data_IF_416805540042
#
_entry.id   IF_416805540042
#
_cell.length_a   1.000
_cell.length_b   1.000
_cell.length_c   1.000
_cell.angle_alpha   90.00
_cell.angle_beta   90.00
_cell.angle_gamma   90.00
#
_symmetry.space_group_name_H-M   'P 1'
#
loop_
_entity.id
_entity.type
_entity.pdbx_description
1 polymer ?
#
# COMPACT_ATOMS: atom_id res chain seq x y z
N UNK A 1 -70.17 38.35 -16.47
CA UNK A 1 -69.02 38.21 -17.76
C UNK A 1 -67.98 38.62 -17.16
N UNK A 2 -66.97 37.55 -17.74
CA UNK A 2 -65.62 37.04 -17.83
C UNK A 2 -65.13 36.50 -16.38
N UNK A 3 -64.65 35.35 -16.94
CA UNK A 3 -63.58 34.23 -16.20
C UNK A 3 -62.53 34.88 -15.84
N UNK A 4 -62.07 34.41 -14.63
CA UNK A 4 -60.74 34.67 -14.24
C UNK A 4 -60.21 33.02 -13.95
N UNK A 5 -59.03 32.71 -14.80
CA UNK A 5 -58.52 31.59 -15.07
C UNK A 5 -57.34 30.99 -14.33
N UNK A 6 -57.23 30.92 -13.19
CA UNK A 6 -56.18 30.67 -11.67
C UNK A 6 -55.15 29.35 -12.61
N UNK A 7 -53.88 29.84 -12.91
CA UNK A 7 -53.14 28.32 -13.39
C UNK A 7 -52.06 28.09 -12.28
N UNK A 8 -53.01 27.20 -11.54
CA UNK A 8 -51.57 26.34 -10.72
C UNK A 8 -50.78 25.69 -11.27
N UNK A 9 -49.60 26.59 -10.81
CA UNK A 9 -48.08 26.17 -11.37
C UNK A 9 -47.81 24.96 -9.88
N UNK A 10 -47.85 23.64 -11.00
CA UNK A 10 -47.05 22.06 -10.38
C UNK A 10 -45.52 22.49 -10.18
N UNK A 11 -44.62 23.05 -8.91
CA UNK A 11 -43.78 23.07 -8.98
C UNK A 11 -43.15 21.81 -8.59
N UNK A 12 -42.71 20.53 -9.20
CA UNK A 12 -42.32 19.23 -9.02
C UNK A 12 -40.90 18.75 -8.64
N UNK A 13 -40.44 19.23 -7.70
CA UNK A 13 -39.08 19.21 -7.21
C UNK A 13 -38.69 18.08 -7.22
N UNK A 14 -37.33 17.46 -8.46
CA UNK A 14 -37.14 16.57 -8.87
C UNK A 14 -35.86 16.05 -7.34
N UNK A 15 -36.21 15.56 -6.25
CA UNK A 15 -35.08 14.91 -5.87
C UNK A 15 -34.27 14.27 -6.27
N UNK A 16 -32.77 14.51 -7.02
CA UNK A 16 -32.17 13.42 -7.99
C UNK A 16 -31.29 13.16 -6.34
N UNK A 17 -31.80 11.82 -5.82
CA UNK A 17 -30.95 11.24 -5.08
C UNK A 17 -29.97 10.15 -6.06
N UNK A 18 -28.47 10.83 -5.89
CA UNK A 18 -27.45 10.20 -5.83
C UNK A 18 -26.93 8.58 -5.30
N UNK A 19 -27.60 7.72 -5.62
CA UNK A 19 -27.30 6.54 -5.45
C UNK A 19 -25.20 6.45 -5.76
N UNK A 20 -24.85 6.86 -4.95
CA UNK A 20 -23.60 5.85 -5.01
C UNK A 20 -23.53 4.16 -5.44
N UNK A 21 -23.94 3.85 -6.27
CA UNK A 21 -23.47 2.38 -6.27
C UNK A 21 -22.43 2.09 -6.40
N UNK A 22 -22.33 0.95 -4.90
CA UNK A 22 -21.03 0.50 -4.52
C UNK A 22 -21.05 -0.60 -5.35
N UNK A 23 -20.19 -0.59 -6.32
CA UNK A 23 -19.79 -1.75 -7.75
C UNK A 23 -19.42 -2.68 -6.26
N UNK A 24 -19.99 -4.08 -6.08
CA UNK A 24 -19.37 -5.36 -5.69
C UNK A 24 -18.90 -6.06 -6.80
N UNK A 25 -17.30 -6.40 -6.62
CA UNK A 25 -16.91 -6.83 -7.25
C UNK A 25 -17.45 -8.29 -8.02
N UNK A 26 -18.35 -8.89 -7.65
CA UNK A 26 -19.00 -10.07 -8.53
C UNK A 26 -19.06 -10.05 -9.68
N UNK A 27 -18.94 -8.67 -10.61
CA UNK A 27 -18.83 -8.52 -11.67
C UNK A 27 -17.21 -7.97 -12.53
N UNK A 28 -16.67 -7.85 -11.38
CA UNK A 28 -15.21 -7.64 -12.11
C UNK A 28 -14.90 -8.35 -13.26
N UNK A 29 -14.90 -7.54 -14.22
CA UNK A 29 -14.33 -7.77 -15.81
C UNK A 29 -13.20 -7.10 -16.11
N UNK A 30 -12.33 -8.21 -16.76
CA UNK A 30 -11.17 -7.41 -17.20
C UNK A 30 -11.29 -6.34 -18.16
N UNK A 31 -12.04 -5.57 -19.01
CA UNK A 31 -12.44 -4.54 -19.05
C UNK A 31 -12.49 -3.40 -18.51
N UNK A 32 -12.56 -4.01 -16.76
CA UNK A 32 -12.93 -2.27 -15.90
C UNK A 32 -11.21 -1.94 -15.49
N UNK A 33 -10.07 -2.74 -15.60
CA UNK A 33 -8.89 -2.48 -15.31
C UNK A 33 -8.00 -2.10 -16.91
N UNK A 34 -8.90 -1.92 -18.08
CA UNK A 34 -7.68 -1.45 -19.22
C UNK A 34 -7.12 -2.55 -19.44
N UNK A 35 -6.99 -2.40 -20.83
CA UNK A 35 -6.92 -4.10 -21.91
C UNK A 35 -5.09 -4.53 -22.19
N UNK A 36 -4.67 -4.30 -21.15
CA UNK A 36 -3.49 -5.09 -20.89
C UNK A 36 -2.99 -5.58 -19.21
N UNK A 37 -3.19 -6.45 -19.90
CA UNK A 37 -2.65 -7.84 -18.45
C UNK A 37 -1.11 -8.33 -18.98
N UNK A 38 -0.03 -7.95 -18.46
CA UNK A 38 1.34 -8.71 -18.70
C UNK A 38 0.83 -9.89 -18.12
N UNK A 39 1.64 -11.12 -18.10
CA UNK A 39 1.62 -12.45 -17.23
C UNK A 39 3.16 -12.42 -17.24
N UNK A 40 3.86 -11.71 -15.95
CA UNK A 40 5.28 -12.09 -15.98
C UNK A 40 5.57 -12.88 -15.34
N UNK A 41 4.80 -13.49 -14.22
CA UNK A 41 5.23 -14.92 -13.64
C UNK A 41 4.37 -15.93 -13.28
N UNK A 42 4.70 -17.29 -12.86
CA UNK A 42 3.74 -18.09 -12.92
C UNK A 42 3.38 -18.02 -11.31
N UNK A 43 2.25 -18.34 -10.85
CA UNK A 43 1.77 -18.18 -9.65
C UNK A 43 2.89 -17.94 -8.29
N UNK A 44 4.17 -18.98 -8.50
CA UNK A 44 4.63 -18.97 -7.22
C UNK A 44 5.80 -18.03 -7.43
N UNK A 45 6.07 -16.83 -8.43
CA UNK A 45 6.89 -16.04 -8.36
C UNK A 45 8.38 -16.34 -8.74
N UNK A 46 8.18 -17.49 -9.98
CA UNK A 46 9.23 -18.43 -10.47
C UNK A 46 9.38 -17.34 -11.84
N UNK A 47 10.77 -16.68 -11.44
CA UNK A 47 10.89 -16.30 -13.23
C UNK A 47 11.36 -17.15 -14.26
N UNK A 48 10.51 -17.45 -15.18
CA UNK A 48 11.12 -18.82 -16.03
C UNK A 48 12.11 -18.30 -16.56
N UNK A 49 13.34 -19.69 -16.16
CA UNK A 49 14.69 -19.82 -16.00
C UNK A 49 14.82 -20.81 -17.48
N UNK A 50 15.63 -20.28 -17.98
CA UNK A 50 16.18 -21.11 -19.46
C UNK A 50 16.92 -22.26 -18.82
N UNK A 51 16.48 -23.47 -18.50
CA UNK A 51 17.55 -24.68 -18.12
C UNK A 51 18.30 -24.84 -17.02
N UNK A 52 18.20 -24.07 -15.97
CA UNK A 52 18.85 -24.19 -14.34
C UNK A 52 17.69 -24.69 -13.55
N UNK A 53 17.82 -25.65 -13.03
CA UNK A 53 17.14 -26.10 -11.70
C UNK A 53 16.97 -24.97 -10.64
N UNK A 54 16.57 -24.45 -10.57
CA UNK A 54 16.55 -23.36 -9.24
C UNK A 54 15.47 -23.57 -7.93
N UNK A 55 15.99 -23.92 -7.00
CA UNK A 55 15.63 -23.79 -5.67
C UNK A 55 14.92 -22.32 -5.00
N UNK A 56 13.94 -22.30 -4.21
CA UNK A 56 13.90 -20.89 -4.19
C UNK A 56 13.60 -21.13 -2.07
N UNK A 57 14.36 -19.89 -1.56
CA UNK A 57 14.23 -20.50 -0.15
C UNK A 57 13.70 -18.35 0.53
N UNK A 58 12.37 -18.40 0.94
CA UNK A 58 12.11 -17.26 0.98
C UNK A 58 10.90 -16.86 0.09
N UNK A 59 10.34 -15.64 0.23
CA UNK A 59 9.56 -15.04 -0.81
C UNK A 59 9.59 -13.43 -1.29
N UNK A 60 9.30 -13.23 -2.15
CA UNK A 60 9.51 -11.66 -2.74
C UNK A 60 8.11 -11.10 -2.35
N UNK A 61 6.82 -12.19 -1.36
CA UNK A 61 5.52 -11.64 -1.72
C UNK A 61 5.33 -10.73 -0.41
N UNK A 62 4.74 -9.66 0.19
CA UNK A 62 4.01 -9.29 1.76
C UNK A 62 3.39 -10.68 2.28
N UNK A 63 2.32 -11.73 1.82
CA UNK A 63 2.33 -12.57 2.54
C UNK A 63 2.38 -13.72 1.51
N UNK A 64 2.59 -14.82 1.47
CA UNK A 64 2.20 -15.75 0.45
C UNK A 64 0.97 -16.48 0.48
N UNK A 65 0.25 -15.75 1.18
CA UNK A 65 -1.23 -16.26 0.27
C UNK A 65 -2.28 -14.87 -0.43
N UNK A 66 -3.07 -15.02 -1.10
CA UNK A 66 -4.16 -14.22 -1.39
C UNK A 66 -5.06 -13.66 -0.16
N UNK A 67 -4.50 -12.22 -0.33
CA UNK A 67 -5.53 -11.59 1.06
C UNK A 67 -6.60 -11.21 0.31
N UNK A 68 -8.22 -10.54 1.82
CA UNK A 68 -8.73 -10.03 0.92
C UNK A 68 -8.21 -8.48 1.07
N UNK A 69 -9.02 -7.57 -0.09
CA UNK A 69 -8.22 -6.37 -0.02
C UNK A 69 -9.06 -5.58 -0.63
N UNK A 70 -9.17 -3.99 -0.60
CA UNK A 70 -9.51 -2.73 -1.50
C UNK A 70 -8.65 -2.11 -2.09
N UNK A 71 -8.37 -1.71 -3.13
CA UNK A 71 -7.90 -1.02 -4.10
C UNK A 71 -8.14 0.37 -4.19
N UNK A 72 -7.70 1.43 -4.34
CA UNK A 72 -7.89 2.40 -4.78
C UNK A 72 -7.15 3.15 -6.33
N UNK A 73 -7.61 3.32 -6.95
CA UNK A 73 -6.57 3.88 -8.02
C UNK A 73 -6.28 4.59 -8.42
N UNK A 74 -5.14 5.50 -8.81
CA UNK A 74 -4.62 6.76 -8.89
C UNK A 74 -5.97 7.77 -9.63
N UNK A 75 -6.84 7.14 -10.65
CA UNK A 75 -8.53 8.15 -10.84
C UNK A 75 -9.28 8.35 -9.98
N UNK A 76 -8.91 7.33 -8.92
CA UNK A 76 -9.97 7.30 -7.22
C UNK A 76 -11.18 6.04 -7.64
N UNK A 77 -11.47 5.29 -8.85
CA UNK A 77 -11.99 4.30 -8.66
C UNK A 77 -11.05 3.42 -7.82
N UNK A 78 -12.55 2.97 -7.19
CA UNK A 78 -12.47 1.71 -6.16
C UNK A 78 -12.71 0.10 -6.10
N UNK A 79 -11.76 -0.80 -6.31
CA UNK A 79 -12.58 -1.66 -6.05
C UNK A 79 -12.08 -2.89 -4.77
N UNK A 80 -13.34 -3.42 -4.39
CA UNK A 80 -13.80 -4.02 -2.91
C UNK A 80 -13.57 -5.82 -2.99
N UNK A 81 -13.15 -5.94 -2.19
CA UNK A 81 -13.02 -7.28 -1.50
C UNK A 81 -12.03 -8.09 -2.50
N UNK A 82 -11.03 -7.70 -3.03
CA UNK A 82 -10.28 -8.53 -4.36
C UNK A 82 -9.42 -8.97 -3.74
N UNK A 83 -9.02 -10.53 -3.78
CA UNK A 83 -8.13 -11.39 -3.46
C UNK A 83 -6.43 -10.67 -4.19
N UNK A 84 -5.66 -10.64 -3.29
CA UNK A 84 -4.55 -9.96 -4.05
C UNK A 84 -3.17 -10.71 -3.08
N UNK A 85 -2.26 -10.17 -3.98
CA UNK A 85 -0.74 -10.43 -3.46
C UNK A 85 0.45 -9.48 -3.45
N UNK A 86 0.88 -8.93 -2.38
CA UNK A 86 1.46 -7.42 -2.80
C UNK A 86 3.62 -8.27 -3.32
N UNK A 87 3.85 -7.81 -4.24
CA UNK A 87 4.98 -8.44 -4.72
C UNK A 87 5.74 -7.29 -4.34
N UNK A 88 6.70 -7.40 -3.30
CA UNK A 88 7.38 -6.21 -2.64
C UNK A 88 8.86 -6.17 -3.13
N UNK A 89 8.83 -6.93 -4.33
CA UNK A 89 10.31 -7.30 -5.27
C UNK A 89 10.12 -6.46 -6.17
N UNK A 90 9.33 -6.01 -7.19
CA UNK A 90 8.53 -5.98 -8.32
C UNK A 90 7.87 -4.50 -8.36
N UNK A 91 7.30 -4.46 -6.39
CA UNK A 91 6.29 -3.39 -5.79
C UNK A 91 4.95 -3.37 -6.82
N UNK A 92 4.41 -4.32 -7.25
CA UNK A 92 3.43 -4.85 -8.16
C UNK A 92 2.45 -5.55 -7.27
N UNK A 93 1.27 -5.09 -7.21
CA UNK A 93 -0.57 -5.64 -6.53
C UNK A 93 -0.44 -6.75 -8.07
N UNK A 94 -1.17 -7.87 -7.41
CA UNK A 94 -1.09 -9.19 -8.07
C UNK A 94 -2.61 -9.62 -7.90
N UNK A 95 -3.61 -9.29 -8.10
CA UNK A 95 -4.86 -10.20 -8.24
C UNK A 95 -5.20 -11.30 -8.56
N UNK A 96 -6.28 -12.24 -8.19
CA UNK A 96 -7.02 -13.71 -8.47
C UNK A 96 -7.87 -13.16 -9.01
N UNK A 97 -7.63 -13.96 -9.99
CA UNK A 97 -9.42 -13.96 -10.89
C UNK A 97 -10.64 -14.71 -10.42
N UNK A 98 -11.98 -14.73 -10.33
CA UNK A 98 -12.67 -15.96 -10.40
C UNK A 98 -12.30 -17.14 -10.81
N UNK A 99 -11.92 -16.88 -12.16
CA UNK A 99 -11.42 -18.10 -12.49
C UNK A 99 -10.02 -18.68 -12.37
N UNK A 100 -9.53 -18.12 -11.16
CA UNK A 100 -8.10 -18.39 -10.57
C UNK A 100 -7.26 -18.01 -11.48
N UNK A 101 -7.41 -16.97 -12.39
CA UNK A 101 -5.76 -16.71 -12.93
C UNK A 101 -4.95 -15.56 -12.04
N UNK A 102 -3.74 -15.57 -11.78
CA UNK A 102 -2.96 -14.67 -11.31
C UNK A 102 -2.57 -13.39 -12.38
N UNK A 103 -2.94 -12.04 -12.18
CA UNK A 103 -3.10 -11.13 -13.01
C UNK A 103 -2.15 -9.59 -12.01
N UNK A 104 -0.93 -9.15 -12.78
CA UNK A 104 -0.72 -7.85 -12.35
C UNK A 104 -2.16 -6.34 -12.17
N UNK A 105 -2.09 -5.79 -11.61
CA UNK A 105 -3.05 -4.58 -12.28
C UNK A 105 -1.86 -3.40 -12.35
N UNK A 106 -2.19 -3.09 -13.82
CA UNK A 106 -1.95 -2.20 -14.77
C UNK A 106 -1.70 -1.38 -13.98
N UNK A 107 -2.97 -0.72 -14.22
CA UNK A 107 -3.61 1.04 -13.98
C UNK A 107 -2.93 1.43 -12.52
N UNK A 108 -2.68 3.07 -12.33
CA UNK A 108 -1.47 3.25 -11.32
C UNK A 108 -2.71 3.00 -9.90
N UNK A 109 -1.68 2.07 -8.79
CA UNK A 109 -2.94 2.00 -7.90
C UNK A 109 -2.16 3.53 -6.97
N UNK A 110 -3.10 4.07 -6.19
CA UNK A 110 -3.03 4.84 -5.03
C UNK A 110 -2.50 4.13 -4.04
N UNK A 111 -3.65 3.33 -3.39
CA UNK A 111 -3.52 2.84 -1.91
C UNK A 111 -4.05 1.28 -2.15
N UNK A 112 -3.68 0.38 -1.09
CA UNK A 112 -4.39 -0.89 -0.90
C UNK A 112 -4.64 -0.84 0.52
N UNK A 113 -5.76 -1.59 0.67
CA UNK A 113 -5.86 -1.35 2.21
C UNK A 113 -6.72 -2.85 2.61
N UNK A 114 -5.22 -3.70 2.78
CA UNK A 114 -5.34 -5.11 2.81
C UNK A 114 -6.06 -5.99 3.91
N UNK A 115 -6.20 -6.63 4.28
CA UNK A 115 -7.19 -7.20 5.23
C UNK A 115 -6.54 -8.85 5.63
N UNK A 116 -5.30 -8.59 6.83
CA UNK A 116 -4.96 -9.84 6.85
C UNK A 116 -4.89 -10.17 8.73
N UNK A 117 -5.86 -11.38 8.47
CA UNK A 117 -6.59 -11.79 9.82
C UNK A 117 -7.42 -10.75 10.73
N UNK A 118 -8.23 -9.95 10.35
CA UNK A 118 -9.14 -8.85 10.83
C UNK A 118 -8.44 -7.53 10.67
N UNK A 119 -7.33 -7.53 10.92
CA UNK A 119 -6.31 -6.54 10.66
C UNK A 119 -6.58 -5.34 9.58
N UNK A 120 -6.29 -3.97 8.77
CA UNK A 120 -6.95 -3.57 7.93
C UNK A 120 -5.03 -2.82 7.95
N UNK A 121 -4.51 -3.19 7.17
CA UNK A 121 -2.80 -2.90 6.59
C UNK A 121 -3.45 -1.54 5.45
N UNK A 122 -2.67 -1.16 5.28
CA UNK A 122 -2.38 0.57 4.48
C UNK A 122 -0.52 0.39 3.39
N UNK A 123 -1.54 0.37 2.42
CA UNK A 123 -0.10 1.01 1.45
C UNK A 123 -0.67 1.32 0.36
N UNK A 124 0.18 1.99 0.16
CA UNK A 124 -0.01 3.52 -0.78
C UNK A 124 1.52 3.58 -1.58
N UNK A 125 1.49 3.91 -2.87
CA UNK A 125 2.36 4.65 -3.35
C UNK A 125 2.66 6.02 -3.92
N UNK A 126 3.09 6.86 -4.64
CA UNK A 126 3.29 7.97 -5.24
C UNK A 126 4.47 9.16 -4.35
N UNK A 127 5.08 8.32 -3.12
CA UNK A 127 5.94 9.24 -2.97
C UNK A 127 7.63 9.92 -3.05
N UNK A 128 8.02 10.95 -2.59
CA UNK A 128 8.90 11.07 -3.22
C UNK A 128 10.25 10.10 -3.75
N UNK A 129 11.06 10.52 -4.56
CA UNK A 129 12.29 9.66 -4.83
C UNK A 129 13.21 9.90 -3.84
N UNK A 130 13.59 8.64 -3.51
CA UNK A 130 14.40 8.44 -2.48
C UNK A 130 15.56 7.16 -2.46
N UNK A 131 17.04 7.47 -2.79
CA UNK A 131 17.77 6.86 -3.62
C UNK A 131 17.33 6.06 -4.49
N UNK A 132 16.94 4.86 -4.34
CA UNK A 132 16.64 3.58 -5.35
C UNK A 132 15.05 4.15 -5.71
N UNK A 133 14.23 4.29 -4.52
CA UNK A 133 12.65 4.32 -4.83
C UNK A 133 12.81 5.46 -5.74
N UNK A 134 11.24 5.30 -5.62
CA UNK A 134 10.55 6.19 -6.77
C UNK A 134 9.04 6.14 -6.34
N UNK A 135 8.27 7.21 -6.98
CA UNK A 135 6.47 7.20 -7.38
C UNK A 135 5.93 5.80 -7.19
N UNK A 136 6.67 5.00 -7.30
CA UNK A 136 6.19 3.07 -8.05
C UNK A 136 6.68 2.73 -6.82
N UNK A 137 7.10 2.59 -5.67
CA UNK A 137 7.39 1.89 -4.63
C UNK A 137 6.33 2.26 -4.28
N UNK A 138 6.08 1.00 -3.20
CA UNK A 138 4.90 0.29 -2.44
C UNK A 138 5.36 0.55 -0.61
N UNK A 139 4.74 1.72 0.03
CA UNK A 139 5.31 1.53 1.18
C UNK A 139 3.94 0.79 2.16
N UNK A 140 3.65 0.54 2.50
CA UNK A 140 2.99 0.24 4.23
C UNK A 140 2.92 1.38 4.92
N UNK A 141 1.67 2.06 5.25
CA UNK A 141 1.48 3.43 5.80
C UNK A 141 1.33 2.81 7.26
N UNK A 142 2.12 3.43 8.74
CA UNK A 142 1.80 2.80 9.82
C UNK A 142 1.32 4.01 10.63
N UNK A 143 1.91 5.17 10.47
CA UNK A 143 0.59 6.50 10.70
C UNK A 143 0.81 7.49 9.76
N UNK A 144 -0.79 7.99 9.61
CA UNK A 144 -0.78 8.75 8.39
C UNK A 144 -1.24 10.31 9.17
N UNK A 145 -0.95 11.43 8.76
CA UNK A 145 -1.21 12.71 9.22
C UNK A 145 0.02 13.61 8.22
N UNK A 146 -0.11 15.06 8.92
CA UNK A 146 1.32 15.94 8.80
C UNK A 146 2.11 15.44 8.64
N UNK A 147 2.76 14.65 9.33
CA UNK A 147 4.12 13.13 9.43
C UNK A 147 3.47 11.76 9.29
N UNK A 148 3.89 10.80 8.20
CA UNK A 148 3.19 10.10 7.97
C UNK A 148 4.38 8.99 8.35
N UNK A 149 4.24 8.08 9.01
CA UNK A 149 5.22 6.73 9.28
C UNK A 149 5.29 5.31 8.41
N UNK A 150 6.37 5.37 7.65
CA UNK A 150 6.23 4.32 6.18
C UNK A 150 6.83 3.03 6.87
N UNK A 151 6.71 1.80 6.13
CA UNK A 151 7.52 1.11 6.33
C UNK A 151 7.70 0.40 4.73
N UNK A 152 8.85 0.26 4.36
CA UNK A 152 9.26 -0.28 2.79
C UNK A 152 9.92 -1.38 3.78
N UNK A 153 10.12 -2.43 2.64
CA UNK A 153 10.38 -3.72 2.64
C UNK A 153 11.44 -3.47 1.65
N UNK A 154 13.07 -3.86 1.88
CA UNK A 154 14.19 -4.27 1.12
C UNK A 154 14.15 -5.45 0.80
N UNK A 155 13.72 -5.81 -0.39
CA UNK A 155 13.98 -7.19 -1.13
C UNK A 155 15.95 -7.83 -1.27
N UNK A 156 16.21 -8.38 -0.39
CA UNK A 156 18.02 -9.03 -1.33
C UNK A 156 17.33 -10.45 -1.63
N UNK A 157 18.06 -10.12 -3.02
CA UNK A 157 17.95 -11.88 -3.78
C UNK A 157 19.45 -12.04 -3.71
N UNK A 158 19.86 -13.53 -3.04
CA UNK A 158 20.77 -14.00 -3.44
C UNK A 158 20.99 -15.10 -3.94
N UNK A 159 22.39 -15.12 -5.15
CA UNK A 159 21.75 -16.98 -5.31
C UNK A 159 23.18 -17.33 -5.24
N UNK A 160 23.42 -18.37 -5.28
CA UNK A 160 24.38 -19.61 -4.99
C UNK A 160 24.84 -20.79 -5.34
N UNK A 161 25.50 -21.32 -5.76
CA UNK A 161 25.52 -22.77 -6.37
C UNK A 161 26.39 -23.70 -5.25
N UNK A 162 25.59 -24.41 -4.59
CA UNK A 162 26.43 -25.41 -3.81
C UNK A 162 27.83 -26.45 -4.56
N UNK A 163 28.75 -26.33 -3.49
CA UNK A 163 29.75 -27.20 -4.70
C UNK A 163 29.29 -28.68 -5.04
N UNK A 164 28.85 -29.12 -4.04
CA UNK A 164 28.10 -30.37 -4.60
C UNK A 164 26.73 -30.75 -5.18
N UNK A 165 26.44 -29.67 -5.52
CA UNK A 165 24.66 -29.15 -6.14
C UNK A 165 24.63 -29.25 -7.66
N UNK A 166 23.58 -29.58 -8.37
CA UNK A 166 23.81 -29.54 -9.49
C UNK A 166 21.86 -28.16 -10.20
N UNK A 167 21.50 -28.00 -8.50
CA UNK A 167 20.86 -26.98 -8.50
C UNK A 167 21.21 -25.92 -7.77
N UNK A 168 20.83 -24.93 -8.44
CA UNK A 168 21.23 -23.57 -7.96
C UNK A 168 20.31 -23.05 -7.33
N UNK A 169 20.86 -22.00 -5.66
CA UNK A 169 19.95 -21.75 -4.26
C UNK A 169 19.71 -20.30 -4.90
N UNK A 170 18.19 -19.98 -4.81
CA UNK A 170 17.98 -18.25 -4.62
C UNK A 170 16.96 -17.92 -3.11
N UNK A 171 18.24 -17.48 -2.45
CA UNK A 171 17.40 -17.05 -1.62
C UNK A 171 16.90 -15.58 -1.37
N UNK A 172 15.56 -15.11 -1.02
CA UNK A 172 15.13 -13.96 -0.72
C UNK A 172 14.93 -13.90 0.51
N UNK A 173 15.35 -12.63 0.67
CA UNK A 173 15.07 -11.54 2.33
C UNK A 173 14.65 -10.86 2.70
N UNK A 174 13.54 -10.76 3.41
CA UNK A 174 12.97 -8.77 3.60
C UNK A 174 13.71 -8.31 4.46
N UNK A 175 14.26 -7.15 4.33
CA UNK A 175 14.72 -6.20 5.39
C UNK A 175 13.81 -4.95 5.64
N UNK A 176 12.64 -4.71 6.35
CA UNK A 176 11.61 -3.62 6.75
C UNK A 176 13.03 -2.55 7.07
N UNK A 177 12.41 -1.99 6.46
CA UNK A 177 13.16 -0.35 6.93
C UNK A 177 11.80 0.77 7.05
N UNK A 178 12.25 2.05 8.30
CA UNK A 178 11.46 3.03 8.12
C UNK A 178 11.54 4.32 7.57
N UNK A 179 10.90 5.01 7.36
CA UNK A 179 11.04 5.93 6.38
C UNK A 179 10.11 7.29 7.66
N UNK A 180 10.42 8.34 7.38
CA UNK A 180 9.26 9.52 7.53
C UNK A 180 8.80 10.43 6.28
N UNK A 181 8.14 10.74 6.08
CA UNK A 181 7.36 11.11 5.08
C UNK A 181 6.06 12.73 5.45
N UNK A 182 6.89 14.35 5.09
CA UNK A 182 6.36 15.08 5.68
C UNK A 182 6.29 15.72 4.48
N UNK A 183 5.62 16.72 3.84
CA UNK A 183 5.86 17.62 2.84
C UNK A 183 6.83 18.56 3.15
N UNK A 184 7.07 19.18 3.81
CA UNK A 184 8.01 20.19 4.25
C UNK A 184 9.95 19.25 4.48
N UNK A 185 9.52 18.08 4.62
CA UNK A 185 11.08 17.78 4.15
C UNK A 185 11.50 16.44 3.62
N UNK A 186 10.08 16.34 2.85
CA UNK A 186 9.98 15.27 2.05
C UNK A 186 10.47 13.69 2.49
N UNK A 187 10.58 12.91 1.70
CA UNK A 187 10.62 11.29 2.37
C UNK A 187 12.42 11.23 3.36
N UNK A 188 12.06 10.79 4.07
CA UNK A 188 13.51 10.54 4.86
C UNK A 188 13.95 9.39 5.83
N UNK A 189 14.73 8.81 5.61
CA UNK A 189 14.85 7.67 6.46
C UNK A 189 14.48 8.11 8.20
N UNK A 190 14.10 6.75 8.63
CA UNK A 190 14.09 7.40 9.96
C UNK A 190 14.80 6.98 10.79
N UNK A 191 14.86 8.33 11.91
CA UNK A 191 15.87 7.98 13.28
C UNK A 191 15.57 7.18 14.01
N UNK A 192 16.90 6.74 14.64
CA UNK A 192 17.13 5.44 15.48
C UNK A 192 17.20 5.74 16.80
N UNK A 193 17.16 7.10 17.43
CA UNK A 193 16.86 7.07 18.82
C UNK A 193 15.95 8.65 19.02
N UNK A 194 15.37 8.96 20.36
CA UNK A 194 14.66 9.79 20.54
C UNK A 194 15.07 10.75 20.34
N UNK A 195 16.31 10.89 20.15
CA UNK A 195 17.26 12.01 19.82
C UNK A 195 17.37 12.86 18.60
N UNK A 196 17.93 11.84 17.78
CA UNK A 196 17.81 12.01 16.42
C UNK A 196 16.49 12.27 16.04
N UNK A 197 15.14 12.14 16.53
CA UNK A 197 13.94 12.49 15.80
C UNK A 197 13.80 13.86 16.72
N UNK A 198 14.08 14.27 17.87
CA UNK A 198 13.75 15.68 18.20
C UNK A 198 14.54 16.45 17.15
N UNK A 199 15.84 15.86 17.12
CA UNK A 199 17.02 16.89 16.36
C UNK A 199 16.67 17.02 14.58
N UNK A 200 15.50 15.60 14.22
CA UNK A 200 15.24 16.28 12.61
C UNK A 200 13.77 17.18 12.50
N UNK A 201 12.85 16.96 13.66
CA UNK A 201 11.84 17.89 14.46
C UNK A 201 11.91 19.09 15.20
N UNK A 202 12.82 20.30 14.65
CA UNK A 202 13.60 21.22 15.58
C UNK A 202 12.23 21.88 16.25
N UNK A 203 11.44 22.52 15.18
CA UNK A 203 9.61 22.98 15.59
C UNK A 203 9.20 22.48 16.18
N UNK A 204 8.79 21.15 16.62
CA UNK A 204 7.99 20.54 16.99
C UNK A 204 8.68 19.61 18.30
N UNK A 205 9.93 19.98 18.42
CA UNK A 205 11.19 19.31 19.51
C UNK A 205 10.08 19.18 20.95
N UNK A 206 9.63 20.48 21.57
CA UNK A 206 9.25 20.57 22.33
C UNK A 206 7.78 19.61 22.79
N UNK A 207 7.05 19.63 21.61
CA UNK A 207 5.60 18.50 21.45
C UNK A 207 6.19 17.39 21.88
N UNK A 208 7.41 16.86 20.38
CA UNK A 208 7.68 15.63 20.63
C UNK A 208 8.24 15.09 22.19
N UNK A 209 9.30 16.00 22.85
CA UNK A 209 9.46 15.52 23.68
C UNK A 209 9.38 15.16 24.85
N UNK A 210 7.40 15.93 24.95
CA UNK A 210 6.40 16.03 25.70
C UNK A 210 5.57 14.82 25.72
N UNK A 211 5.02 14.37 24.26
CA UNK A 211 4.91 13.15 23.70
C UNK A 211 5.64 11.56 24.32
N UNK A 212 6.66 11.78 24.12
CA UNK A 212 8.35 10.78 24.67
C UNK A 212 8.27 10.58 25.32
N UNK A 213 8.04 11.77 26.76
CA UNK A 213 8.15 11.33 27.92
C UNK A 213 7.16 11.03 28.73
N UNK A 214 5.94 11.49 28.46
CA UNK A 214 4.46 11.60 29.29
C UNK A 214 4.14 9.87 28.87
N UNK A 215 4.43 9.36 27.85
CA UNK A 215 4.22 8.24 26.78
C UNK A 215 5.11 7.05 27.39
N UNK A 216 6.21 7.32 27.58
CA UNK A 216 7.37 6.31 28.28
C UNK A 216 7.95 5.64 26.51
N UNK A 217 7.71 6.42 25.49
CA UNK A 217 7.99 5.60 24.31
C UNK A 217 9.21 5.92 23.88
N UNK A 218 9.48 4.91 23.44
CA UNK A 218 11.29 4.49 22.47
C UNK A 218 11.06 4.26 21.15
N UNK A 219 11.16 4.67 20.36
CA UNK A 219 11.27 4.90 18.61
C UNK A 219 11.84 3.81 18.15
N UNK A 220 12.88 2.84 18.83
CA UNK A 220 13.46 2.07 18.80
C UNK A 220 12.52 0.43 18.32
N UNK A 221 11.37 0.49 19.25
CA UNK A 221 9.85 -0.08 19.16
C UNK A 221 9.29 0.15 18.23
N UNK A 222 9.10 -0.39 17.15
CA UNK A 222 7.86 0.37 15.56
C UNK A 222 6.79 1.03 17.01
N UNK A 223 6.21 0.21 17.63
CA UNK A 223 4.87 0.21 17.93
C UNK A 223 4.87 2.01 19.10
N UNK A 224 6.02 1.59 19.64
CA UNK A 224 6.21 3.18 20.26
C UNK A 224 6.27 4.66 19.23
N UNK A 225 6.64 3.84 18.18
CA UNK A 225 6.97 4.91 17.19
C UNK A 225 5.87 5.45 16.25
N UNK A 226 5.04 4.09 16.19
CA UNK A 226 3.71 4.45 15.70
C UNK A 226 2.74 5.29 16.27
N UNK A 227 2.75 4.90 17.74
CA UNK A 227 1.76 5.99 18.75
C UNK A 227 2.64 7.31 18.80
N UNK A 228 3.85 7.55 18.80
CA UNK A 228 4.70 8.53 19.15
C UNK A 228 4.05 9.51 18.36
N UNK A 229 3.96 8.92 16.61
CA UNK A 229 3.71 10.00 15.28
C UNK A 229 1.86 10.23 14.88
N UNK A 230 1.34 9.04 15.50
CA UNK A 230 -0.09 9.54 15.37
C UNK A 230 -0.47 10.50 16.82
N UNK A 231 0.05 10.29 18.21
CA UNK A 231 0.32 11.28 18.99
C UNK A 231 0.77 13.36 17.89
N UNK A 232 1.65 12.77 17.80
CA UNK A 232 2.00 14.34 16.63
C UNK A 232 1.44 14.93 15.98
N UNK A 233 0.30 14.21 15.55
CA UNK A 233 -0.51 14.13 14.14
C UNK A 233 -1.58 15.08 14.73
N UNK A 234 -2.20 14.05 15.78
CA UNK A 234 -3.31 14.87 16.98
C UNK A 234 -3.01 16.20 17.48
N UNK A 235 -3.87 17.15 17.11
CA UNK A 235 -4.09 18.99 17.22
C UNK A 235 -3.78 19.14 18.72
#
# INVERSE_FOLDING_TARGET
MKHLLTCLFFCSILSISHLTQAQTLNNFSLKDIGQSVIITMDGNGKMVNLGVDMENYGSPFFDPEFLPANIVLATGQRYENVLIKINLLSNEVIYKTPEGKELAVLPAIKQVELNKNGEILFFEYGFPVYEKQNHKTIYQVLAKGKVSLLKYFFIQVTEAKPYSSATMLRTIEQFPRLFLYDQSLSLKKAPKSNEDLLSLYKADATKLQSILQKNNLKIKKEEDFIKCIAKLNEN
#
